data_IF_557197182377
#
_entry.id   IF_557197182377
#
_cell.length_a   1.000
_cell.length_b   1.000
_cell.length_c   1.000
_cell.angle_alpha   90.00
_cell.angle_beta   90.00
_cell.angle_gamma   90.00
#
_symmetry.space_group_name_H-M   'P 1'
#
loop_
_entity.id
_entity.type
_entity.pdbx_description
1 polymer ?
#
# COMPACT_ATOMS: atom_id res chain seq x y z
N UNK A 1 -11.58 -4.82 9.27
CA UNK A 1 -10.20 -3.92 9.38
C UNK A 1 -10.54 -2.87 9.97
N UNK A 2 -10.06 -2.21 10.66
CA UNK A 2 -10.04 -1.03 11.54
C UNK A 2 -8.93 -0.09 10.87
N UNK A 3 -9.02 1.31 10.67
CA UNK A 3 -7.82 1.95 10.69
C UNK A 3 -6.76 2.32 12.23
N UNK A 4 -5.62 1.65 11.54
CA UNK A 4 -4.56 1.20 13.22
C UNK A 4 -4.43 2.66 13.57
N UNK A 5 -4.54 3.49 13.67
CA UNK A 5 -4.43 4.70 13.86
C UNK A 5 -5.53 5.43 14.99
N UNK A 6 -6.52 5.41 14.46
CA UNK A 6 -7.63 5.72 15.01
C UNK A 6 -8.84 4.86 15.37
N UNK A 7 -8.42 3.28 14.78
CA UNK A 7 -9.61 2.60 15.00
C UNK A 7 -10.99 2.68 14.67
N UNK A 8 -11.09 3.62 13.38
CA UNK A 8 -12.22 3.79 12.70
C UNK A 8 -12.81 2.82 11.87
N UNK A 9 -13.90 2.20 11.62
CA UNK A 9 -14.65 1.43 11.04
C UNK A 9 -14.85 1.80 9.61
N UNK A 10 -14.40 3.39 9.10
CA UNK A 10 -15.13 4.56 8.19
C UNK A 10 -13.48 4.24 7.11
N UNK A 11 -13.48 3.53 6.30
CA UNK A 11 -12.29 4.00 5.27
C UNK A 11 -12.32 3.27 4.13
N UNK A 12 -12.10 4.06 2.72
CA UNK A 12 -12.58 3.77 1.81
C UNK A 12 -11.13 3.02 0.75
N UNK A 13 -11.18 2.19 0.16
CA UNK A 13 -10.23 1.31 -0.44
C UNK A 13 -9.95 1.68 -1.84
N UNK A 14 -8.89 2.41 -2.62
CA UNK A 14 -8.67 2.69 -3.55
C UNK A 14 -7.24 1.66 -4.09
N UNK A 15 -7.06 1.50 -5.81
CA UNK A 15 -5.73 1.43 -6.33
C UNK A 15 -4.94 2.28 -6.33
N UNK A 16 -3.70 2.56 -5.86
CA UNK A 16 -3.03 3.44 -5.42
C UNK A 16 -1.59 3.25 -6.46
N UNK A 17 -0.64 4.02 -6.85
CA UNK A 17 0.63 3.49 -7.51
C UNK A 17 1.51 3.95 -6.45
N UNK A 18 2.29 3.01 -5.64
CA UNK A 18 3.64 2.84 -4.75
C UNK A 18 4.83 2.99 -5.73
N UNK A 19 5.79 3.64 -5.34
CA UNK A 19 7.17 3.83 -6.05
C UNK A 19 7.78 3.49 -5.08
N UNK A 20 9.21 2.31 -5.28
CA UNK A 20 10.02 1.82 -4.33
C UNK A 20 11.24 1.80 -4.94
N UNK A 21 11.87 1.92 -4.26
CA UNK A 21 13.79 1.81 -4.70
C UNK A 21 14.33 0.48 -4.33
N UNK A 22 14.89 -0.08 -5.74
CA UNK A 22 15.52 -1.06 -5.31
C UNK A 22 16.20 -1.40 -6.38
N UNK A 23 17.24 -1.51 -5.83
CA UNK A 23 19.20 -1.45 -6.66
C UNK A 23 19.22 -0.21 -7.67
N UNK A 24 18.72 1.17 -6.93
CA UNK A 24 19.01 2.03 -7.87
C UNK A 24 18.45 2.19 -9.06
N UNK A 25 17.28 1.39 -9.04
CA UNK A 25 16.27 1.60 -9.93
C UNK A 25 14.36 2.02 -9.11
N UNK A 26 14.31 2.54 -9.78
CA UNK A 26 12.27 2.85 -9.25
C UNK A 26 11.36 1.77 -9.74
N UNK A 27 10.96 1.19 -8.76
CA UNK A 27 9.85 0.33 -8.97
C UNK A 27 8.90 0.77 -8.78
N UNK A 28 7.13 1.01 -9.66
CA UNK A 28 6.29 1.16 -9.62
C UNK A 28 5.66 -0.03 -9.27
N UNK A 29 4.44 -0.34 -8.52
CA UNK A 29 3.48 -0.83 -8.30
C UNK A 29 2.25 -0.75 -8.07
N UNK A 30 0.86 -1.02 -8.88
CA UNK A 30 -0.50 -0.83 -8.04
C UNK A 30 -0.61 -1.63 -7.04
N UNK A 31 -0.85 -1.12 -5.71
CA UNK A 31 -1.62 -1.86 -4.73
C UNK A 31 -2.66 -1.27 -4.16
N UNK A 32 -3.65 -1.96 -3.22
CA UNK A 32 -4.56 -1.28 -2.64
C UNK A 32 -4.22 -0.10 -1.56
N UNK A 33 -4.56 0.61 -1.66
CA UNK A 33 -4.53 1.69 -0.61
C UNK A 33 -5.77 2.15 0.13
N UNK A 34 -5.71 1.85 1.55
CA UNK A 34 -7.10 2.81 2.50
C UNK A 34 -6.61 3.43 2.68
N UNK A 35 -8.00 4.07 3.04
CA UNK A 35 -7.56 5.90 3.49
C UNK A 35 -9.01 6.05 4.51
N UNK A 36 -8.63 6.44 5.90
CA UNK A 36 -9.85 6.54 6.85
C UNK A 36 -10.00 8.04 7.09
N UNK A 37 -11.70 7.97 6.56
CA UNK A 37 -12.28 9.05 6.17
C UNK A 37 -12.10 10.09 7.62
N UNK A 38 -12.31 9.19 8.80
CA UNK A 38 -12.15 10.39 10.20
C UNK A 38 -10.68 10.66 10.66
N UNK A 39 -9.53 10.21 10.15
CA UNK A 39 -8.58 10.64 10.48
C UNK A 39 -7.35 11.02 9.28
N UNK A 40 -7.75 10.28 7.78
CA UNK A 40 -7.08 11.12 7.27
C UNK A 40 -5.99 9.97 6.61
N UNK A 41 -5.47 8.61 7.98
CA UNK A 41 -4.70 8.05 7.95
C UNK A 41 -4.73 6.94 6.62
N UNK A 42 -3.50 6.77 5.65
CA UNK A 42 -3.32 5.87 4.93
C UNK A 42 -2.37 4.92 4.84
N UNK A 43 -2.74 3.68 4.85
CA UNK A 43 -2.40 2.28 4.77
C UNK A 43 -2.50 1.36 3.65
N UNK A 44 -1.41 0.22 3.30
CA UNK A 44 -1.76 -0.66 2.77
C UNK A 44 -2.26 -1.96 3.63
N UNK A 45 -2.26 -2.76 2.94
CA UNK A 45 -2.38 -4.28 3.28
C UNK A 45 -1.72 -5.40 3.08
N UNK A 46 -1.83 -6.63 3.53
CA UNK A 46 -0.89 -8.05 3.43
C UNK A 46 -0.85 -8.69 1.64
N UNK A 47 -1.84 -7.75 0.87
CA UNK A 47 -2.05 -7.85 -0.64
C UNK A 47 -0.84 -6.80 -1.28
N UNK A 48 -0.34 -6.10 -0.25
CA UNK A 48 1.05 -4.72 -1.21
C UNK A 48 2.18 -5.37 -0.85
N UNK A 49 2.09 -5.87 0.41
CA UNK A 49 3.23 -6.54 0.35
C UNK A 49 3.75 -7.67 -0.59
N UNK A 50 2.55 -8.50 -0.67
CA UNK A 50 3.25 -10.05 -1.77
C UNK A 50 3.24 -9.03 -2.91
N UNK A 51 2.40 -8.13 -3.89
CA UNK A 51 2.83 -7.20 -4.68
C UNK A 51 4.37 -6.62 -4.89
N UNK A 52 4.71 -6.18 -3.84
CA UNK A 52 5.99 -5.58 -3.72
C UNK A 52 7.03 -6.30 -3.84
N UNK A 53 7.08 -7.56 -3.02
CA UNK A 53 7.97 -8.93 -2.74
C UNK A 53 7.85 -9.40 -4.59
N UNK A 54 6.98 -9.53 -5.41
CA UNK A 54 6.90 -10.06 -6.36
C UNK A 54 7.57 -9.11 -7.17
N UNK A 55 7.06 -7.73 -7.45
CA UNK A 55 7.96 -6.84 -8.02
C UNK A 55 9.37 -6.89 -7.89
N UNK A 56 10.13 -7.17 -6.62
CA UNK A 56 11.36 -7.17 -6.56
C UNK A 56 12.07 -8.36 -7.09
N UNK A 57 11.35 -9.90 -6.79
CA UNK A 57 11.63 -10.63 -7.65
C UNK A 57 12.44 -10.47 -9.14
N UNK A 58 11.10 -10.16 -9.95
CA UNK A 58 11.01 -9.51 -11.43
C UNK A 58 12.58 -8.92 -11.66
N UNK A 59 12.35 -8.04 -10.53
CA UNK A 59 13.33 -7.05 -11.10
C UNK A 59 15.06 -7.32 -10.51
N UNK A 60 15.22 -8.78 -10.22
CA UNK A 60 16.31 -8.90 -9.72
C UNK A 60 17.17 -9.49 -11.22
#
# INVERSE_FOLDING_TARGET
>A
MNCPECNSPEFEEENDIIQLDFNNRLIAVIVPVMTCWDCGHRWTDERAEDIQYKALLEAR
#
